data_IF_865455871663
#
_entry.id   IF_865455871663
#
_cell.length_a   1.000
_cell.length_b   1.000
_cell.length_c   1.000
_cell.angle_alpha   90.00
_cell.angle_beta   90.00
_cell.angle_gamma   90.00
#
_symmetry.space_group_name_H-M   'P 1'
#
loop_
_entity.id
_entity.type
_entity.pdbx_description
1 polymer ?
#
# COMPACT_ATOMS: atom_id res chain seq x y z
N UNK A 1 -21.91 9.36 8.44
CA UNK A 1 -23.00 10.31 8.63
C UNK A 1 -22.27 11.63 7.87
N UNK A 2 -23.00 12.67 8.09
CA UNK A 2 -23.31 13.85 7.25
C UNK A 2 -23.72 15.07 8.40
N UNK A 3 -22.88 16.40 7.81
CA UNK A 3 -22.95 17.66 8.25
C UNK A 3 -23.54 18.35 7.19
N UNK A 4 -24.12 19.26 7.77
CA UNK A 4 -24.43 20.68 6.70
C UNK A 4 -23.43 21.17 6.92
N UNK A 5 -22.80 22.23 5.74
CA UNK A 5 -21.83 23.44 5.17
C UNK A 5 -22.23 23.94 4.25
N UNK A 6 -21.88 25.03 3.94
CA UNK A 6 -22.25 26.55 3.05
C UNK A 6 -23.73 27.00 3.51
N UNK A 7 -24.02 27.34 4.82
CA UNK A 7 -25.35 27.36 5.03
C UNK A 7 -26.17 26.70 4.65
N UNK A 8 -26.10 25.57 4.16
CA UNK A 8 -27.28 24.09 4.49
C UNK A 8 -26.99 23.52 3.07
N UNK A 9 -26.65 23.84 2.12
CA UNK A 9 -26.77 23.98 0.58
C UNK A 9 -26.16 22.31 0.49
N UNK A 10 -24.91 22.39 1.34
CA UNK A 10 -24.34 21.32 0.78
C UNK A 10 -24.65 19.98 2.23
N UNK A 11 -23.52 18.83 2.14
CA UNK A 11 -23.92 17.92 3.08
C UNK A 11 -21.87 17.72 3.35
N UNK A 12 -21.27 18.03 4.06
CA UNK A 12 -20.24 16.95 4.10
C UNK A 12 -19.99 15.85 4.90
N UNK A 13 -19.32 14.74 4.38
CA UNK A 13 -19.75 13.27 4.90
C UNK A 13 -18.11 13.35 6.03
N UNK A 14 -18.80 12.79 7.23
CA UNK A 14 -17.48 12.24 7.85
C UNK A 14 -17.74 10.76 8.49
N UNK A 15 -16.86 10.42 9.19
CA UNK A 15 -16.93 9.37 10.37
C UNK A 15 -17.18 9.33 11.37
N UNK A 16 -18.00 8.31 11.96
CA UNK A 16 -18.44 8.38 13.35
C UNK A 16 -18.22 7.53 13.99
N UNK A 17 -17.05 7.26 14.84
CA UNK A 17 -16.40 6.22 15.55
C UNK A 17 -17.08 6.38 17.05
N UNK A 18 -17.39 4.60 17.02
CA UNK A 18 -18.55 4.64 18.59
C UNK A 18 -18.09 3.14 18.98
N UNK A 19 -17.33 2.77 19.99
CA UNK A 19 -16.32 3.95 20.85
C UNK A 19 -15.72 4.40 20.03
N UNK A 20 -14.73 5.48 20.56
CA UNK A 20 -13.73 6.15 19.84
C UNK A 20 -12.28 5.22 19.65
N UNK A 21 -11.87 5.06 18.71
CA UNK A 21 -10.69 4.92 18.76
C UNK A 21 -9.62 5.37 19.48
N UNK A 22 -8.43 4.69 19.57
CA UNK A 22 -7.09 5.72 19.93
C UNK A 22 -6.51 5.16 18.51
N UNK A 23 -5.94 6.49 18.09
CA UNK A 23 -4.94 6.58 17.05
C UNK A 23 -3.51 5.90 17.60
N UNK A 24 -2.50 4.79 17.49
CA UNK A 24 -1.54 4.71 17.98
C UNK A 24 -0.62 5.76 17.83
N UNK A 25 -0.51 6.07 16.66
CA UNK A 25 0.87 7.60 15.99
C UNK A 25 0.56 8.60 16.84
N UNK A 26 -0.76 9.10 17.09
CA UNK A 26 -1.08 9.79 17.78
C UNK A 26 -1.15 10.19 19.06
N UNK A 27 -1.69 8.98 19.62
CA UNK A 27 -2.10 8.53 20.77
C UNK A 27 -3.29 9.41 21.21
N UNK A 28 -3.93 9.92 20.48
CA UNK A 28 -5.18 10.97 20.26
C UNK A 28 -6.61 9.59 20.07
N UNK A 29 -7.82 10.29 21.36
CA UNK A 29 -9.09 9.66 21.24
C UNK A 29 -9.28 10.26 19.87
N UNK A 30 -9.96 9.20 18.86
CA UNK A 30 -10.33 9.95 17.18
C UNK A 30 -11.94 9.55 17.72
N UNK A 31 -13.03 10.16 17.33
CA UNK A 31 -14.24 10.23 17.42
C UNK A 31 -14.71 10.51 15.96
N UNK A 32 -14.61 11.34 15.24
CA UNK A 32 -14.90 11.87 14.31
C UNK A 32 -14.07 12.09 13.29
N UNK A 33 -14.24 11.51 11.78
CA UNK A 33 -13.02 11.94 10.78
C UNK A 33 -13.70 12.23 9.41
N UNK A 34 -13.21 13.31 9.20
CA UNK A 34 -13.87 14.13 8.01
C UNK A 34 -13.33 13.55 6.41
N UNK A 35 -14.34 12.90 5.65
CA UNK A 35 -13.89 12.11 4.70
C UNK A 35 -13.18 13.32 3.87
N UNK A 36 -13.84 14.55 3.86
CA UNK A 36 -13.32 15.59 2.85
C UNK A 36 -14.86 15.90 1.49
N UNK A 37 -15.56 15.14 1.51
CA UNK A 37 -16.41 14.37 0.20
C UNK A 37 -17.46 14.89 0.85
N UNK A 38 -18.58 15.65 -0.33
CA UNK A 38 -19.39 16.77 -0.05
C UNK A 38 -20.94 16.50 -1.35
N UNK A 39 -21.96 16.37 -0.69
CA UNK A 39 -22.96 16.10 -2.08
C UNK A 39 -24.22 17.27 -1.29
N UNK A 40 -24.86 17.44 -2.24
CA UNK A 40 -25.75 18.71 -2.76
C UNK A 40 -26.66 18.30 -1.50
N UNK A 41 -27.32 18.61 -0.82
CA UNK A 41 -28.39 19.14 0.12
C UNK A 41 -29.68 18.89 -0.48
N UNK A 42 -30.28 19.68 -1.82
CA UNK A 42 -31.28 19.43 -2.68
C UNK A 42 -30.72 19.63 -4.04
N UNK A 43 -30.99 18.34 -4.91
CA UNK A 43 -30.52 18.36 -6.29
C UNK A 43 -31.90 19.26 -7.23
N UNK A 44 -31.07 19.69 -7.89
CA UNK A 44 -31.82 20.32 -8.63
C UNK A 44 -31.73 19.90 -10.80
N UNK A 45 -31.16 18.79 -10.54
CA UNK A 45 -30.72 18.43 -11.88
C UNK A 45 -30.68 16.69 -11.47
N UNK A 46 -30.88 16.06 -12.77
CA UNK A 46 -29.86 14.61 -12.61
C UNK A 46 -28.61 14.48 -12.50
N UNK A 47 -27.86 15.67 -13.32
CA UNK A 47 -26.11 16.16 -12.73
C UNK A 47 -25.89 15.47 -11.75
N UNK A 48 -26.87 16.36 -10.77
CA UNK A 48 -26.29 16.43 -9.54
C UNK A 48 -26.82 15.23 -8.94
N UNK A 49 -28.01 14.72 -9.06
CA UNK A 49 -28.36 13.42 -8.73
C UNK A 49 -27.05 12.06 -8.85
N UNK A 50 -26.75 12.29 -10.01
CA UNK A 50 -25.81 10.98 -10.52
C UNK A 50 -24.76 11.42 -9.56
N UNK A 51 -23.90 12.70 -9.14
CA UNK A 51 -22.75 13.65 -8.93
C UNK A 51 -23.09 12.86 -7.29
N UNK A 52 -24.54 13.00 -6.83
CA UNK A 52 -24.32 12.74 -5.15
C UNK A 52 -24.59 11.46 -5.16
N UNK A 53 -24.63 10.15 -5.85
CA UNK A 53 -25.18 8.54 -5.40
C UNK A 53 -23.68 8.28 -6.01
N UNK A 54 -22.67 9.07 -6.91
CA UNK A 54 -21.36 8.57 -6.94
C UNK A 54 -20.22 9.06 -5.79
N UNK A 55 -20.28 10.04 -5.13
CA UNK A 55 -20.20 10.58 -3.70
C UNK A 55 -20.29 9.52 -2.66
N UNK A 56 -21.86 9.13 -2.67
CA UNK A 56 -21.83 8.37 -1.75
C UNK A 56 -21.24 6.77 -1.92
N UNK A 57 -20.99 6.39 -2.83
CA UNK A 57 -20.51 5.21 -3.12
C UNK A 57 -18.81 5.39 -2.62
N UNK A 58 -18.55 6.50 -2.88
CA UNK A 58 -16.80 6.96 -2.97
C UNK A 58 -16.93 6.84 -1.39
N UNK A 59 -17.74 7.68 -0.72
CA UNK A 59 -17.83 7.70 1.05
C UNK A 59 -17.82 6.19 1.69
N UNK A 60 -18.79 5.28 1.07
CA UNK A 60 -18.91 4.39 1.56
C UNK A 60 -17.73 2.98 1.39
N UNK A 61 -16.79 3.19 -0.23
CA UNK A 61 -15.52 2.73 0.16
C UNK A 61 -14.64 2.90 0.97
N UNK A 62 -14.46 4.48 1.28
CA UNK A 62 -13.80 5.07 2.16
C UNK A 62 -13.75 4.42 3.71
N UNK A 63 -14.97 4.36 3.97
CA UNK A 63 -15.78 3.81 5.38
C UNK A 63 -15.36 2.04 5.00
N UNK A 64 -15.51 1.29 4.21
CA UNK A 64 -14.80 0.11 4.02
C UNK A 64 -13.64 -0.01 4.51
N UNK A 65 -12.72 0.54 3.82
CA UNK A 65 -11.27 0.64 3.85
C UNK A 65 -10.62 0.85 5.25
N UNK A 66 -11.71 2.00 5.98
CA UNK A 66 -10.73 2.59 7.54
C UNK A 66 -11.39 1.95 8.51
N UNK A 67 -13.05 0.93 8.48
CA UNK A 67 -13.09 -0.29 9.07
C UNK A 67 -12.04 -1.69 9.01
N UNK A 68 -11.68 -1.80 7.97
CA UNK A 68 -10.90 -2.90 7.92
C UNK A 68 -9.09 -2.27 8.84
N UNK A 69 -8.65 -1.21 8.15
CA UNK A 69 -7.95 -0.99 8.97
C UNK A 69 -7.79 -0.87 9.96
N UNK A 70 -8.92 0.02 11.11
CA UNK A 70 -9.15 -0.33 12.56
C UNK A 70 -9.17 -1.54 12.89
N UNK A 71 -9.89 -2.64 12.75
CA UNK A 71 -9.85 -4.10 12.90
C UNK A 71 -8.78 -5.10 12.47
N UNK A 72 -8.35 -4.48 11.28
CA UNK A 72 -6.62 -5.05 11.30
C UNK A 72 -5.57 -4.49 12.72
N UNK A 73 -5.65 -3.27 12.82
CA UNK A 73 -5.10 -2.52 14.08
C UNK A 73 -5.05 -3.47 15.17
N UNK A 74 -6.67 -3.64 15.78
CA UNK A 74 -6.95 -4.03 16.63
C UNK A 74 -7.06 -5.37 17.18
N UNK A 75 -7.36 -6.16 16.36
CA UNK A 75 -6.80 -7.59 16.16
C UNK A 75 -5.66 -8.08 15.38
N UNK A 76 -4.91 -7.25 15.63
CA UNK A 76 -3.24 -7.48 15.18
C UNK A 76 -3.31 -8.81 14.18
N UNK A 77 -4.15 -8.76 13.16
CA UNK A 77 -4.16 -9.14 12.04
C UNK A 77 -2.93 -9.34 10.82
N UNK A 78 -2.27 -7.85 11.44
CA UNK A 78 -0.88 -7.51 10.74
C UNK A 78 -0.13 -8.19 12.03
N UNK A 79 0.68 -8.92 12.08
CA UNK A 79 1.37 -9.31 13.54
C UNK A 79 2.97 -8.42 12.55
N UNK A 80 2.79 -7.47 13.89
CA UNK A 80 3.54 -6.37 13.53
C UNK A 80 5.38 -6.75 13.59
N UNK A 81 5.44 -7.98 14.57
CA UNK A 81 6.73 -8.71 14.99
C UNK A 81 6.98 -9.67 13.50
N UNK A 82 5.82 -10.15 12.34
CA UNK A 82 6.51 -10.81 11.13
C UNK A 82 7.01 -9.50 10.52
N UNK A 83 6.38 -8.24 10.67
CA UNK A 83 6.74 -6.89 9.52
C UNK A 83 7.67 -6.91 10.01
N UNK A 84 8.65 -6.87 11.47
CA UNK A 84 10.25 -6.38 11.48
C UNK A 84 10.56 -7.84 10.92
N UNK A 85 10.32 -8.65 10.49
CA UNK A 85 11.44 -9.82 10.10
C UNK A 85 12.42 -9.39 8.95
N UNK A 86 13.41 -9.85 8.42
CA UNK A 86 13.85 -9.47 7.91
C UNK A 86 13.59 -10.40 6.08
N UNK A 87 13.20 -9.30 5.78
CA UNK A 87 11.85 -9.72 3.92
C UNK A 87 13.59 -9.81 2.95
N UNK A 88 15.13 -10.16 2.91
CA UNK A 88 16.13 -10.60 2.27
C UNK A 88 16.19 -12.33 2.59
N UNK A 89 15.74 -12.39 3.89
CA UNK A 89 16.16 -13.40 3.92
C UNK A 89 15.12 -14.58 3.20
N UNK A 90 13.83 -13.68 3.67
CA UNK A 90 12.44 -14.28 2.85
C UNK A 90 12.73 -14.50 1.37
N UNK A 91 13.07 -12.93 0.87
CA UNK A 91 13.15 -13.13 -0.81
C UNK A 91 14.61 -14.55 -0.95
N UNK A 92 15.35 -14.45 -0.71
CA UNK A 92 16.58 -15.63 -1.06
C UNK A 92 15.75 -17.16 -0.92
N UNK A 93 15.48 -17.47 0.40
CA UNK A 93 14.55 -18.91 0.52
C UNK A 93 13.13 -18.87 -0.67
N UNK A 94 13.01 -17.66 -1.02
CA UNK A 94 11.62 -18.23 -2.37
C UNK A 94 12.75 -18.09 -3.71
N UNK A 95 13.75 -17.37 -3.76
CA UNK A 95 14.77 -17.69 -4.62
C UNK A 95 15.53 -18.96 -5.00
N UNK A 96 15.83 -19.73 -3.82
CA UNK A 96 16.70 -20.97 -3.93
C UNK A 96 15.81 -22.31 -4.13
N UNK A 97 14.00 -21.71 -3.93
CA UNK A 97 13.08 -23.00 -4.94
C UNK A 97 12.84 -22.67 -6.13
N UNK A 98 13.39 -21.66 -7.05
CA UNK A 98 13.06 -20.75 -8.21
C UNK A 98 14.05 -21.26 -9.23
N UNK A 99 14.26 -20.64 -10.64
CA UNK A 99 15.17 -20.27 -11.74
C UNK A 99 16.13 -19.67 -10.72
N UNK A 100 17.23 -19.79 -11.56
CA UNK A 100 18.25 -18.77 -11.33
C UNK A 100 18.39 -17.21 -12.05
N UNK A 101 16.98 -17.00 -12.74
CA UNK A 101 16.86 -15.56 -12.62
C UNK A 101 15.88 -15.09 -11.44
N UNK A 102 15.55 -15.96 -10.47
CA UNK A 102 14.99 -15.11 -9.18
C UNK A 102 16.19 -14.79 -8.58
N UNK A 103 17.51 -15.73 -8.38
CA UNK A 103 18.36 -15.34 -7.72
C UNK A 103 19.20 -14.13 -8.24
N UNK A 104 19.14 -14.32 -9.40
CA UNK A 104 19.80 -12.52 -9.91
C UNK A 104 19.12 -11.83 -9.61
N UNK A 105 17.74 -11.14 -9.44
CA UNK A 105 17.12 -10.68 -8.69
C UNK A 105 16.81 -10.29 -7.43
N UNK A 106 17.01 -11.82 -6.74
CA UNK A 106 17.71 -11.18 -5.27
C UNK A 106 19.42 -10.29 -5.09
N UNK A 107 19.96 -10.99 -5.95
CA UNK A 107 21.30 -10.47 -5.62
C UNK A 107 21.37 -9.01 -6.06
N UNK A 108 20.78 -8.60 -7.10
CA UNK A 108 20.28 -7.15 -7.29
C UNK A 108 19.70 -6.18 -6.39
N UNK A 109 18.41 -6.66 -5.95
CA UNK A 109 17.66 -6.31 -4.69
C UNK A 109 18.53 -6.22 -3.58
N UNK A 110 19.61 -7.03 -3.16
CA UNK A 110 20.18 -7.08 -1.85
C UNK A 110 21.09 -6.77 -2.47
N UNK A 111 21.85 -5.98 -3.28
CA UNK A 111 22.97 -4.99 -3.00
C UNK A 111 22.11 -3.88 -3.33
N UNK A 112 20.92 -3.61 -3.76
CA UNK A 112 20.33 -1.88 -3.93
C UNK A 112 20.19 -1.47 -2.47
N UNK A 113 19.39 -2.39 -1.21
CA UNK A 113 19.34 -2.36 -0.17
C UNK A 113 20.47 -2.55 1.01
N UNK A 114 21.74 -2.34 0.35
CA UNK A 114 22.99 -2.83 1.41
C UNK A 114 22.87 -3.96 1.58
N UNK A 115 22.54 -5.19 1.47
CA UNK A 115 22.01 -5.95 2.66
C UNK A 115 21.39 -6.24 3.71
N UNK A 116 20.68 -5.47 3.56
CA UNK A 116 19.23 -5.24 4.80
C UNK A 116 18.51 -4.71 4.17
N UNK A 117 17.12 -5.03 4.50
CA UNK A 117 15.93 -4.71 4.07
C UNK A 117 14.85 -5.67 5.05
N UNK A 118 13.80 -4.58 5.80
CA UNK A 118 13.29 -5.28 6.46
C UNK A 118 11.33 -5.84 6.09
N UNK A 119 10.53 -6.09 5.89
CA UNK A 119 9.32 -6.36 5.70
C UNK A 119 8.33 -5.34 5.62
N UNK A 120 8.92 -3.86 6.58
CA UNK A 120 8.06 -2.45 7.32
C UNK A 120 8.28 -1.59 6.52
N UNK A 121 10.00 -1.75 5.83
CA UNK A 121 10.36 -1.00 4.90
C UNK A 121 10.11 -1.14 3.36
N UNK A 122 9.00 -2.51 3.07
CA UNK A 122 8.63 -2.48 1.76
C UNK A 122 7.79 -1.22 1.59
N UNK A 123 7.56 -0.38 0.95
CA UNK A 123 6.66 0.44 0.16
C UNK A 123 6.90 0.84 -0.90
N UNK A 124 6.01 2.44 -1.52
CA UNK A 124 5.42 1.91 -3.05
C UNK A 124 7.24 3.11 -3.52
N UNK A 125 8.03 3.82 -2.42
CA UNK A 125 8.49 4.70 -2.75
C UNK A 125 10.18 3.58 -3.19
N UNK A 126 10.52 3.01 -1.96
CA UNK A 126 11.71 2.15 -2.55
C UNK A 126 11.15 0.60 -3.54
N UNK A 127 10.14 0.52 -3.74
CA UNK A 127 9.69 -0.16 -4.91
C UNK A 127 9.86 0.91 -6.34
N UNK A 128 10.02 2.04 -6.47
CA UNK A 128 10.13 2.58 -7.24
C UNK A 128 11.29 2.98 -7.89
N UNK A 129 11.89 3.37 -6.49
CA UNK A 129 13.31 3.44 -6.25
C UNK A 129 14.15 1.96 -6.81
N UNK A 130 13.70 0.84 -6.64
CA UNK A 130 14.60 -0.17 -7.23
C UNK A 130 14.02 -0.65 -8.96
N UNK A 131 13.15 0.34 -8.62
CA UNK A 131 12.70 0.06 -10.36
C UNK A 131 13.99 0.57 -11.09
N UNK A 132 13.97 2.24 -10.93
CA UNK A 132 15.24 2.87 -11.27
C UNK A 132 16.77 2.54 -11.45
N UNK A 133 16.77 1.76 -10.22
CA UNK A 133 18.22 1.29 -9.84
C UNK A 133 18.51 0.15 -10.90
N UNK A 134 17.52 -0.65 -11.26
CA UNK A 134 17.63 -2.00 -12.49
C UNK A 134 17.72 -1.18 -13.89
N UNK A 135 17.06 -0.19 -14.30
CA UNK A 135 17.40 0.55 -15.66
C UNK A 135 19.05 1.13 -15.49
N UNK A 136 19.81 1.06 -14.44
CA UNK A 136 20.97 1.65 -14.55
C UNK A 136 21.98 0.62 -13.92
N UNK A 137 21.35 -1.04 -13.82
CA UNK A 137 21.99 -1.96 -12.71
C UNK A 137 23.05 -1.96 -14.27
N UNK A 138 24.23 -2.91 -13.34
CA UNK A 138 25.50 -3.77 -14.33
C UNK A 138 24.41 -4.91 -14.52
N UNK A 139 25.29 -5.96 -15.59
CA UNK A 139 24.48 -7.12 -15.37
C UNK A 139 25.08 -8.13 -14.08
N UNK A 140 24.74 -9.32 -13.59
CA UNK A 140 25.35 -10.46 -12.63
C UNK A 140 26.82 -10.55 -13.07
N UNK A 141 26.75 -11.34 -14.07
CA UNK A 141 28.10 -11.77 -14.57
C UNK A 141 28.64 -10.88 -15.21
N UNK A 142 28.13 -10.19 -16.33
CA UNK A 142 29.13 -8.91 -16.80
C UNK A 142 29.06 -7.67 -16.42
N UNK A 143 29.84 -7.29 -15.80
CA UNK A 143 29.83 -6.38 -14.89
C UNK A 143 29.86 -4.71 -15.49
N UNK A 144 30.61 -5.11 -16.50
CA UNK A 144 30.64 -4.25 -17.14
C UNK A 144 29.62 -3.05 -18.44
N UNK A 145 28.42 -4.20 -18.79
CA UNK A 145 27.05 -4.04 -19.17
C UNK A 145 26.48 -4.11 -18.03
N UNK A 146 25.37 -2.75 -19.17
CA UNK A 146 24.39 -2.64 -17.89
C UNK A 146 23.19 -3.68 -18.46
N UNK A 147 22.12 -3.82 -17.72
CA UNK A 147 20.74 -4.89 -18.03
C UNK A 147 20.32 -3.84 -19.37
N UNK A 148 19.91 -5.00 -20.25
CA UNK A 148 18.77 -5.47 -21.54
C UNK A 148 17.59 -4.27 -20.55
N UNK A 149 16.77 -3.92 -21.54
CA UNK A 149 15.52 -3.73 -20.82
C UNK A 149 14.41 -4.85 -20.73
N UNK A 150 14.37 -5.81 -21.83
CA UNK A 150 13.84 -6.98 -21.57
C UNK A 150 14.27 -7.28 -19.91
N UNK A 151 15.26 -7.22 -20.07
CA UNK A 151 15.67 -7.96 -18.44
C UNK A 151 15.74 -7.37 -16.92
N UNK A 152 15.48 -5.89 -17.32
CA UNK A 152 14.72 -5.23 -16.15
C UNK A 152 13.35 -5.84 -16.07
N UNK A 153 12.42 -5.62 -17.38
CA UNK A 153 11.09 -6.04 -17.16
C UNK A 153 11.08 -7.43 -16.51
N UNK A 154 11.42 -7.91 -17.31
CA UNK A 154 11.42 -9.77 -16.53
C UNK A 154 12.30 -9.51 -14.94
N UNK A 155 12.92 -8.65 -14.84
CA UNK A 155 13.77 -8.70 -13.32
C UNK A 155 12.55 -7.82 -12.16
N UNK A 156 11.15 -7.11 -12.62
CA UNK A 156 10.68 -6.26 -11.77
C UNK A 156 9.58 -7.19 -11.87
N UNK A 157 9.21 -8.15 -13.25
CA UNK A 157 8.00 -8.74 -12.97
C UNK A 157 7.75 -10.09 -11.74
N UNK A 158 9.33 -10.40 -11.47
CA UNK A 158 9.61 -11.68 -11.00
C UNK A 158 10.34 -10.93 -9.21
N UNK A 159 10.60 -9.43 -9.25
CA UNK A 159 10.31 -9.00 -7.50
C UNK A 159 8.57 -8.78 -7.66
N UNK A 160 7.99 -8.31 -7.93
CA UNK A 160 6.58 -7.85 -7.88
C UNK A 160 5.64 -9.53 -7.48
N UNK A 161 6.38 -10.66 -8.17
CA UNK A 161 5.93 -11.85 -7.67
C UNK A 161 6.04 -12.37 -6.15
N UNK A 162 7.00 -12.00 -6.01
CA UNK A 162 7.90 -11.96 -4.47
C UNK A 162 6.71 -11.06 -3.43
N UNK A 163 6.83 -9.96 -3.86
CA UNK A 163 5.80 -9.01 -3.21
C UNK A 163 4.48 -9.74 -2.98
N UNK A 164 4.17 -9.75 -4.22
CA UNK A 164 2.66 -10.78 -4.04
C UNK A 164 2.43 -12.08 -3.32
N UNK A 165 3.27 -12.54 -2.85
CA UNK A 165 3.03 -13.83 -2.15
C UNK A 165 3.38 -13.13 -0.74
N UNK A 166 4.55 -12.58 -0.29
CA UNK A 166 4.35 -11.78 0.66
C UNK A 166 3.43 -11.15 1.19
N UNK A 167 2.68 -10.25 0.32
CA UNK A 167 1.35 -9.96 0.88
C UNK A 167 0.62 -10.80 1.06
N UNK A 168 0.57 -12.51 -0.19
CA UNK A 168 -0.41 -13.11 0.56
C UNK A 168 -0.52 -14.05 2.03
N UNK A 169 0.97 -14.19 2.27
CA UNK A 169 1.36 -14.47 3.79
C UNK A 169 1.05 -13.48 4.58
N UNK A 170 0.50 -11.93 4.28
CA UNK A 170 0.39 -11.21 5.76
C UNK A 170 1.58 -10.50 6.35
N UNK A 171 2.61 -10.49 5.32
CA UNK A 171 4.09 -10.40 5.91
C UNK A 171 4.54 -8.29 5.32
N UNK A 172 3.46 -7.86 4.61
CA UNK A 172 3.53 -6.72 3.92
C UNK A 172 2.25 -6.10 3.49
N UNK A 173 1.87 -4.97 4.17
CA UNK A 173 0.75 -4.44 3.59
C UNK A 173 0.98 -3.48 2.16
N UNK A 174 -0.65 -3.39 1.82
CA UNK A 174 -0.39 -2.82 0.09
C UNK A 174 0.22 -1.72 0.36
#
# INVERSE_FOLDING_TARGET
RTRKIKGGEQLSFYLDYYPGYRDESTMKVMRHESLGIYIYAKTKSQREKDYNDRMREKAEALRCRRYESIVNERYDFFDKEKMKGDFLTYFKQNADKKNCKWQHVYKHFARFCNNKCRFDEINIDLCNKFREYLLNAPQTIHTEHRLHINSVAGYWSTFRAVLHTAYREHKIME
#
